data_IF_085370270054
#
_entry.id   IF_085370270054
#
_cell.length_a   1.000
_cell.length_b   1.000
_cell.length_c   1.000
_cell.angle_alpha   90.00
_cell.angle_beta   90.00
_cell.angle_gamma   90.00
#
_symmetry.space_group_name_H-M   'P 1'
#
loop_
_entity.id
_entity.type
_entity.pdbx_description
1 polymer ?
#
# COMPACT_ATOMS: atom_id res chain seq x y z
N UNK A 1 -16.20 -2.00 3.68
CA UNK A 1 -15.41 -2.04 1.92
C UNK A 1 -14.29 -1.21 1.85
N UNK A 2 -13.90 -1.00 0.26
CA UNK A 2 -12.62 -0.29 0.14
C UNK A 2 -12.45 1.03 0.34
N UNK A 3 -11.53 1.58 0.50
CA UNK A 3 -11.22 3.08 0.60
C UNK A 3 -11.55 3.55 -0.78
N UNK A 4 -11.06 2.93 -1.77
CA UNK A 4 -11.54 3.78 -3.10
C UNK A 4 -12.76 3.66 -3.43
N UNK A 5 -13.65 2.30 -3.55
CA UNK A 5 -15.01 2.25 -3.40
C UNK A 5 -15.64 3.00 -2.51
N UNK A 6 -15.44 3.48 -1.18
CA UNK A 6 -16.02 4.42 -0.67
C UNK A 6 -15.61 6.00 -0.89
N UNK A 7 -14.81 6.14 -1.38
CA UNK A 7 -14.02 8.08 -2.32
C UNK A 7 -15.12 7.98 -3.42
N UNK A 8 -14.66 6.92 -4.21
CA UNK A 8 -16.10 7.22 -5.59
C UNK A 8 -17.62 7.05 -4.99
N UNK A 9 -18.01 6.86 -3.98
CA UNK A 9 -19.46 6.47 -3.17
C UNK A 9 -19.48 7.81 -2.47
N UNK A 10 -18.62 8.90 -2.46
CA UNK A 10 -18.90 9.72 -0.90
C UNK A 10 -18.90 9.41 0.00
N UNK A 11 -18.79 8.35 0.45
CA UNK A 11 -19.05 7.61 1.88
C UNK A 11 -18.14 7.69 3.00
N UNK A 12 -16.31 8.00 2.34
CA UNK A 12 -15.40 8.46 3.66
C UNK A 12 -15.17 10.06 2.76
N UNK A 13 -14.93 10.73 3.97
CA UNK A 13 -14.34 11.65 3.57
C UNK A 13 -12.76 11.90 4.45
N UNK A 14 -11.84 12.04 3.60
CA UNK A 14 -10.38 12.25 3.62
C UNK A 14 -9.80 14.12 3.92
N UNK A 15 -9.24 14.82 5.08
CA UNK A 15 -9.01 15.61 5.28
C UNK A 15 -7.35 16.23 5.94
N UNK A 16 -6.85 17.06 5.57
CA UNK A 16 -5.72 17.70 5.97
C UNK A 16 -6.08 18.29 7.27
N UNK A 17 -5.21 17.61 8.72
CA UNK A 17 -5.37 18.99 9.29
C UNK A 17 -4.54 19.97 9.55
N UNK A 18 -5.72 21.44 9.98
CA UNK A 18 -4.77 22.10 9.63
C UNK A 18 -4.47 22.67 11.21
N UNK A 19 -3.42 23.62 11.03
CA UNK A 19 -2.81 24.13 12.40
C UNK A 19 -2.94 25.59 12.03
N UNK A 20 -2.83 26.24 13.17
CA UNK A 20 -2.62 28.38 12.88
C UNK A 20 -1.24 28.41 12.09
N UNK A 21 -0.27 27.83 11.64
CA UNK A 21 1.42 27.32 11.07
C UNK A 21 1.07 26.58 10.19
N UNK A 22 0.10 25.76 9.71
CA UNK A 22 0.26 25.28 8.58
C UNK A 22 -0.78 23.88 8.56
N UNK A 23 0.00 22.43 7.52
CA UNK A 23 -1.36 21.54 7.41
C UNK A 23 -0.30 20.53 8.30
N UNK A 24 -0.75 19.67 9.09
CA UNK A 24 -0.10 18.30 9.30
C UNK A 24 0.38 17.31 7.76
N UNK A 25 1.43 17.40 7.57
CA UNK A 25 1.18 16.60 6.00
C UNK A 25 1.81 15.08 6.67
N UNK A 26 2.03 14.62 7.91
CA UNK A 26 1.99 13.10 8.02
C UNK A 26 0.79 12.33 8.28
N UNK A 27 -0.58 13.37 8.56
CA UNK A 27 -1.58 13.03 8.87
C UNK A 27 -2.77 13.07 8.22
N UNK A 28 -3.76 12.53 7.63
CA UNK A 28 -5.29 12.62 7.12
C UNK A 28 -6.27 12.32 8.05
N UNK A 29 -6.96 13.55 8.75
CA UNK A 29 -8.15 13.33 9.53
C UNK A 29 -9.26 12.64 8.17
N UNK A 30 -9.92 11.46 8.51
CA UNK A 30 -10.55 10.49 7.49
C UNK A 30 -12.15 10.58 8.62
N UNK A 31 -12.74 10.27 7.80
CA UNK A 31 -14.54 10.19 8.16
C UNK A 31 -15.27 9.89 7.74
N UNK A 32 -15.87 8.46 8.28
CA UNK A 32 -16.35 7.54 7.98
C UNK A 32 -17.89 7.93 8.07
N UNK A 33 -18.66 7.86 7.16
CA UNK A 33 -19.87 9.05 7.15
C UNK A 33 -21.39 7.43 6.37
N UNK A 34 -20.93 6.36 5.74
CA UNK A 34 -21.12 5.01 5.78
C UNK A 34 -21.82 4.61 6.82
N UNK A 35 -22.37 3.23 6.73
CA UNK A 35 -22.96 2.49 7.71
C UNK A 35 -22.29 0.55 7.97
N UNK A 36 -20.99 1.05 6.89
CA UNK A 36 -20.16 0.04 6.97
C UNK A 36 -18.35 0.47 7.40
N UNK A 37 -17.80 -0.84 7.44
CA UNK A 37 -16.44 -0.63 7.77
C UNK A 37 -15.88 -0.14 6.55
N UNK A 38 -14.92 1.06 6.32
CA UNK A 38 -13.95 0.86 5.26
C UNK A 38 -12.83 0.41 5.91
N UNK A 39 -11.68 -0.16 4.76
CA UNK A 39 -10.72 -1.13 5.06
C UNK A 39 -9.85 0.22 3.67
N UNK A 40 -8.49 1.09 4.53
CA UNK A 40 -7.85 1.91 4.30
C UNK A 40 -6.35 1.06 4.58
N UNK A 41 -6.09 0.99 3.20
CA UNK A 41 -4.65 0.14 3.15
C UNK A 41 -3.23 0.65 2.76
N UNK A 42 -2.57 0.57 3.72
CA UNK A 42 -1.18 1.26 3.53
C UNK A 42 -0.41 0.53 1.79
N UNK A 43 -0.04 1.82 1.72
CA UNK A 43 0.50 1.87 0.02
C UNK A 43 -0.56 1.96 -0.89
N UNK A 44 -1.85 2.57 -0.66
CA UNK A 44 -2.86 3.20 -1.43
C UNK A 44 -2.19 5.07 -1.76
N UNK A 45 -2.90 5.39 -2.93
CA UNK A 45 -2.20 6.70 -3.14
C UNK A 45 -3.53 7.28 -3.44
N UNK A 46 -3.43 8.53 -2.82
CA UNK A 46 -4.63 10.10 -2.85
C UNK A 46 -3.77 10.91 -3.55
N UNK A 47 -4.72 11.51 -4.79
CA UNK A 47 -4.69 11.96 -5.40
C UNK A 47 -5.35 13.93 -4.90
N UNK A 48 -4.75 14.70 -4.82
CA UNK A 48 -5.31 16.00 -4.07
C UNK A 48 -4.73 16.53 -3.23
N UNK A 49 -5.39 16.96 -2.03
CA UNK A 49 -5.10 17.90 -1.03
C UNK A 49 -3.83 19.23 -1.27
N UNK A 50 -3.16 19.56 -0.72
CA UNK A 50 -2.14 20.58 -0.93
C UNK A 50 -0.70 19.62 -1.83
N UNK A 51 -0.55 18.63 -1.51
CA UNK A 51 -0.07 17.74 -2.32
C UNK A 51 0.02 16.04 -2.27
N UNK A 52 0.17 15.16 -3.25
CA UNK A 52 -0.48 13.88 -2.98
C UNK A 52 -0.09 13.26 -1.84
N UNK A 53 -0.43 11.98 -1.52
CA UNK A 53 -0.38 11.19 -0.20
C UNK A 53 -0.07 9.75 -1.01
N UNK A 54 0.52 8.90 0.08
CA UNK A 54 0.83 7.77 0.27
C UNK A 54 0.10 7.16 1.59
N UNK A 55 -0.98 6.75 1.48
CA UNK A 55 -1.12 5.94 2.79
C UNK A 55 0.08 5.21 3.89
N UNK A 56 0.33 5.38 4.92
CA UNK A 56 1.58 4.56 5.78
C UNK A 56 1.39 3.24 6.10
N UNK A 57 -0.29 3.25 6.87
CA UNK A 57 -0.61 2.13 7.66
C UNK A 57 -2.05 1.51 6.95
N UNK A 58 -2.01 0.36 7.43
CA UNK A 58 -3.62 -0.21 7.02
C UNK A 58 -4.55 -0.03 8.39
N UNK A 59 -5.76 0.40 8.35
CA UNK A 59 -6.38 0.81 9.29
C UNK A 59 -7.98 0.48 8.52
N UNK A 60 -8.63 0.28 9.95
CA UNK A 60 -10.42 -0.14 9.24
C UNK A 60 -10.78 0.68 10.43
N UNK A 61 -11.73 1.43 9.58
CA UNK A 61 -12.55 2.59 9.85
C UNK A 61 -13.92 2.61 10.19
N UNK A 62 -14.32 2.64 11.40
CA UNK A 62 -16.00 1.90 12.04
C UNK A 62 -17.19 2.73 11.19
N UNK A 63 -18.67 2.54 11.09
CA UNK A 63 -19.43 3.62 10.80
C UNK A 63 -19.19 4.58 11.23
N UNK A 64 -19.91 5.70 11.37
CA UNK A 64 -19.71 7.14 11.92
C UNK A 64 -18.43 7.55 12.09
N UNK A 65 -17.49 6.80 12.56
CA UNK A 65 -16.33 7.12 13.43
C UNK A 65 -15.40 8.37 12.40
N UNK A 66 -15.04 9.09 12.94
CA UNK A 66 -13.53 9.86 12.45
C UNK A 66 -12.18 9.71 13.16
N UNK A 67 -11.06 9.11 12.54
CA UNK A 67 -9.68 8.96 13.04
C UNK A 67 -8.95 9.25 12.13
N UNK A 68 -7.41 8.89 12.26
CA UNK A 68 -6.53 9.58 11.85
C UNK A 68 -5.48 8.74 11.21
N UNK A 69 -4.97 8.70 9.98
CA UNK A 69 -4.10 8.14 8.96
C UNK A 69 -2.80 8.80 8.83
N UNK A 70 -2.09 8.04 9.00
CA UNK A 70 -0.65 8.29 8.85
C UNK A 70 -0.17 7.96 7.05
N UNK A 71 0.66 9.20 6.72
CA UNK A 71 0.58 9.19 5.23
C UNK A 71 1.91 9.64 4.69
N UNK A 72 2.88 9.50 3.69
CA UNK A 72 3.66 10.04 3.28
C UNK A 72 3.41 10.78 1.97
N UNK A 73 4.02 12.30 1.72
CA UNK A 73 4.01 12.97 0.42
C UNK A 73 4.50 12.50 -0.78
N UNK A 74 3.95 12.47 -2.09
CA UNK A 74 3.84 11.12 -2.99
C UNK A 74 4.45 12.59 -4.58
N UNK A 75 4.29 13.66 -3.76
CA UNK A 75 4.48 14.73 -5.05
C UNK A 75 5.64 16.02 -4.46
N UNK A 76 6.67 15.73 -5.18
CA UNK A 76 7.45 16.99 -4.34
C UNK A 76 7.34 18.27 -4.10
N UNK A 77 6.86 18.51 -5.30
CA UNK A 77 7.59 20.33 -5.93
C UNK A 77 6.12 21.02 -5.92
N UNK A 78 4.40 20.02 -5.65
CA UNK A 78 3.32 20.94 -5.24
C UNK A 78 3.20 21.54 -4.01
N UNK A 79 2.67 22.81 -4.05
CA UNK A 79 2.01 22.98 -2.37
C UNK A 79 1.03 24.01 -2.51
N UNK A 80 -0.22 23.04 -2.84
CA UNK A 80 -1.28 24.64 -3.08
C UNK A 80 -2.08 24.99 -2.57
N UNK A 81 -2.43 26.60 -2.36
CA UNK A 81 -3.32 27.08 -1.02
C UNK A 81 -4.23 26.89 -1.28
N UNK A 82 -5.40 25.96 -2.02
CA UNK A 82 -7.00 26.07 -2.44
C UNK A 82 -6.63 24.08 -2.96
N UNK A 83 -6.25 23.66 -1.75
CA UNK A 83 -6.52 22.17 -1.52
C UNK A 83 -7.25 21.66 -2.37
N UNK A 84 -7.10 20.38 -2.96
CA UNK A 84 -8.46 19.56 -4.01
C UNK A 84 -8.83 18.65 -2.99
N UNK A 85 -10.27 18.27 -3.26
CA UNK A 85 -10.47 16.85 -2.52
C UNK A 85 -9.76 15.93 -2.93
N UNK A 86 -9.52 14.70 -1.73
CA UNK A 86 -8.54 13.61 -2.18
C UNK A 86 -9.77 12.36 -2.86
N UNK A 87 -8.66 12.13 -3.80
CA UNK A 87 -9.44 10.70 -4.85
C UNK A 87 -8.29 9.59 -4.91
N UNK A 88 -9.21 8.48 -4.90
CA UNK A 88 -8.01 7.61 -5.14
C UNK A 88 -7.53 7.50 -6.70
N UNK A 89 -5.95 7.15 -6.32
CA UNK A 89 -5.27 7.04 -7.56
C UNK A 89 -4.56 5.61 -7.52
N UNK A 90 -5.01 4.46 -7.09
CA UNK A 90 -4.48 3.35 -7.31
C UNK A 90 -3.71 3.15 -5.44
N UNK A 91 -2.89 2.13 -6.10
CA UNK A 91 -1.56 2.17 -5.29
C UNK A 91 -0.33 1.82 -5.22
N UNK A 92 0.76 2.40 -5.04
CA UNK A 92 1.88 2.58 -4.86
C UNK A 92 2.54 0.90 -5.35
N UNK A 93 3.79 1.08 -6.54
CA UNK A 93 4.31 -0.28 -6.10
C UNK A 93 5.20 -0.87 -5.04
N UNK A 94 5.18 -2.25 -5.58
CA UNK A 94 6.17 -2.88 -4.03
C UNK A 94 7.27 -2.34 -3.54
N UNK A 95 7.80 -1.84 -4.13
CA UNK A 95 9.47 -1.08 -4.18
C UNK A 95 9.30 -0.10 -3.54
N UNK A 96 8.31 0.98 -3.77
CA UNK A 96 7.85 2.31 -2.97
C UNK A 96 7.56 1.97 -1.75
N UNK A 97 6.50 0.99 -1.41
CA UNK A 97 6.14 0.35 -0.57
C UNK A 97 7.19 0.05 0.66
N UNK A 98 8.04 -0.87 0.38
CA UNK A 98 8.75 -1.48 0.90
C UNK A 98 10.05 -0.19 1.71
N UNK A 99 10.57 0.87 0.56
CA UNK A 99 11.24 1.72 0.96
C UNK A 99 10.38 2.67 2.40
N UNK A 100 8.75 2.86 2.33
CA UNK A 100 8.26 3.53 3.02
C UNK A 100 8.04 2.50 4.45
N UNK A 101 8.25 1.44 4.49
CA UNK A 101 7.96 0.57 5.14
C UNK A 101 9.24 0.28 6.21
N UNK A 102 10.38 -0.14 5.88
CA UNK A 102 11.49 -0.36 6.24
C UNK A 102 12.31 1.27 6.29
N UNK A 103 12.83 2.62 5.79
CA UNK A 103 12.87 3.64 5.58
C UNK A 103 12.87 4.61 6.38
N UNK A 104 11.13 4.57 6.73
CA UNK A 104 10.00 5.38 7.48
C UNK A 104 10.39 6.89 7.64
N UNK A 105 10.48 7.91 6.41
CA UNK A 105 10.94 9.26 6.23
C UNK A 105 10.88 9.55 5.01
N UNK A 106 10.54 10.91 5.15
CA UNK A 106 9.70 11.45 4.08
C UNK A 106 10.55 11.42 2.82
N UNK A 107 12.12 11.84 3.13
CA UNK A 107 13.52 11.77 2.44
C UNK A 107 13.74 10.71 1.68
N UNK A 108 13.42 9.43 1.82
CA UNK A 108 13.67 8.31 1.43
C UNK A 108 12.86 7.67 0.42
N UNK A 109 10.90 8.26 0.72
CA UNK A 109 9.96 8.09 -0.37
C UNK A 109 10.31 8.91 -1.60
N UNK A 110 10.40 10.37 -1.26
CA UNK A 110 11.05 10.88 -2.16
C UNK A 110 12.41 10.39 -2.94
N UNK A 111 13.59 9.94 -2.52
CA UNK A 111 14.55 9.72 -2.98
C UNK A 111 14.30 8.00 -4.08
N UNK A 112 13.52 7.76 -3.13
CA UNK A 112 12.99 6.24 -4.39
C UNK A 112 12.04 6.73 -5.65
N UNK A 113 10.95 7.64 -5.84
CA UNK A 113 10.00 8.54 -6.55
C UNK A 113 11.16 9.03 -7.53
N UNK A 114 12.14 9.96 -7.34
CA UNK A 114 13.13 10.32 -8.52
C UNK A 114 13.90 9.31 -8.68
N UNK A 115 14.42 8.30 -8.42
CA UNK A 115 14.69 7.23 -8.84
C UNK A 115 13.92 6.42 -10.05
N UNK A 116 12.85 6.22 -9.48
CA UNK A 116 11.72 5.71 -10.46
C UNK A 116 11.80 6.52 -11.52
N UNK A 117 11.52 7.84 -11.48
CA UNK A 117 11.33 8.60 -12.61
C UNK A 117 12.61 8.62 -13.59
N UNK A 118 13.68 8.47 -13.07
CA UNK A 118 15.18 8.19 -13.33
C UNK A 118 14.86 7.37 -14.43
N UNK A 119 14.36 5.76 -14.39
CA UNK A 119 14.13 4.51 -14.91
C UNK A 119 12.97 4.94 -16.08
N UNK A 120 12.25 5.93 -15.83
CA UNK A 120 11.35 5.68 -16.77
C UNK A 120 11.31 7.03 -17.86
N UNK A 121 10.27 7.04 -19.17
CA UNK A 121 10.53 7.64 -19.76
C UNK A 121 9.84 9.04 -19.55
N UNK A 122 9.11 9.16 -18.88
CA UNK A 122 7.74 10.06 -17.83
C UNK A 122 8.59 11.55 -17.26
N UNK A 123 8.10 12.42 -17.79
CA UNK A 123 8.10 13.52 -17.23
C UNK A 123 7.25 14.05 -16.48
N UNK A 124 7.25 14.73 -15.25
CA UNK A 124 6.34 15.76 -14.35
C UNK A 124 6.90 16.58 -13.90
N UNK A 125 6.69 18.13 -13.66
CA UNK A 125 6.62 19.08 -13.37
C UNK A 125 7.03 19.04 -11.44
N UNK A 126 5.95 18.25 -11.13
CA UNK A 126 5.92 18.25 -9.71
C UNK A 126 6.68 17.27 -9.15
N UNK A 127 7.11 16.16 -9.60
CA UNK A 127 7.42 14.73 -9.63
C UNK A 127 6.36 13.83 -8.53
N UNK A 128 5.16 14.36 -9.03
CA UNK A 128 4.22 13.62 -8.62
C UNK A 128 4.31 11.93 -9.14
N UNK A 129 4.74 11.13 -8.08
CA UNK A 129 3.80 9.72 -8.11
C UNK A 129 2.89 9.69 -9.14
N UNK A 130 1.92 10.16 -8.73
CA UNK A 130 0.21 9.52 -9.63
C UNK A 130 0.87 9.77 -11.41
N UNK A 131 1.87 10.63 -11.80
CA UNK A 131 1.80 10.61 -12.90
C UNK A 131 3.03 9.44 -13.73
N UNK A 132 3.65 8.67 -12.76
CA UNK A 132 4.26 7.67 -13.07
C UNK A 132 3.12 6.26 -12.95
N UNK A 133 1.85 6.80 -12.24
CA UNK A 133 0.93 5.29 -12.22
C UNK A 133 0.08 5.93 -12.99
N UNK A 134 -0.35 7.00 -13.96
CA UNK A 134 -1.59 7.31 -14.57
C UNK A 134 -1.39 5.93 -16.17
N UNK A 135 -0.10 5.46 -16.46
CA UNK A 135 -0.18 4.30 -17.61
C UNK A 135 -0.27 3.14 -16.90
N UNK A 136 -0.16 2.95 -15.59
CA UNK A 136 -0.27 1.83 -15.73
C UNK A 136 -2.00 1.37 -15.24
N UNK A 137 -2.97 2.12 -14.87
CA UNK A 137 -4.47 2.23 -14.91
C UNK A 137 -5.55 1.38 -16.37
N UNK A 138 -4.78 1.28 -17.46
CA UNK A 138 -5.48 1.08 -18.84
C UNK A 138 -5.21 -0.76 -18.90
N UNK A 139 -4.08 -0.92 -18.23
CA UNK A 139 -3.81 -2.33 -18.06
C UNK A 139 -4.39 -3.00 -16.70
N UNK A 140 -5.64 -3.81 -16.81
CA UNK A 140 -5.71 -4.98 -16.59
C UNK A 140 -5.13 -5.93 -17.11
N UNK A 141 -3.63 -5.99 -16.87
CA UNK A 141 -2.53 -6.90 -17.38
C UNK A 141 -3.18 -7.95 -17.07
N UNK A 142 -2.30 -9.02 -18.50
CA UNK A 142 -2.90 -10.61 -17.93
C UNK A 142 -2.65 -11.34 -16.71
N UNK A 143 -1.62 -10.69 -16.03
CA UNK A 143 -1.58 -10.48 -14.78
C UNK A 143 -2.31 -10.72 -13.80
N UNK A 144 -3.16 -9.67 -13.47
CA UNK A 144 -4.44 -9.19 -12.52
C UNK A 144 -5.20 -10.60 -13.21
N UNK A 145 -5.50 -10.64 -14.97
CA UNK A 145 -6.40 -11.42 -14.84
C UNK A 145 -6.39 -12.49 -15.22
N UNK A 146 -5.59 -13.27 -14.71
CA UNK A 146 -5.17 -14.33 -14.62
C UNK A 146 -5.04 -14.79 -12.98
N UNK A 147 -4.59 -14.17 -11.77
CA UNK A 147 -4.08 -14.16 -10.73
C UNK A 147 -5.89 -14.03 -9.93
N UNK A 148 -6.48 -13.04 -10.49
CA UNK A 148 -7.60 -12.79 -9.79
C UNK A 148 -9.22 -13.51 -10.32
N UNK A 149 -8.76 -13.98 -11.81
CA UNK A 149 -9.67 -14.87 -12.16
C UNK A 149 -9.25 -16.70 -11.69
N UNK A 150 -7.79 -16.98 -11.10
CA UNK A 150 -7.58 -17.72 -10.34
C UNK A 150 -7.64 -17.85 -9.12
N UNK A 151 -7.82 -17.17 -8.75
CA UNK A 151 -8.41 -16.47 -7.24
C UNK A 151 -10.01 -16.72 -6.80
N UNK A 152 -10.70 -16.46 -8.16
CA UNK A 152 -12.38 -16.36 -7.95
C UNK A 152 -12.83 -17.65 -8.06
N UNK A 153 -11.93 -18.72 -8.77
CA UNK A 153 -11.80 -20.36 -8.66
C UNK A 153 -11.88 -21.14 -7.98
N UNK A 154 -11.30 -20.31 -6.54
CA UNK A 154 -10.99 -21.09 -5.29
C UNK A 154 -11.46 -21.67 -4.47
N UNK A 155 -11.85 -22.79 -4.02
CA UNK A 155 -12.58 -22.79 -2.61
C UNK A 155 -11.84 -22.99 -0.91
N UNK A 156 -10.74 -22.26 -1.21
CA UNK A 156 -10.03 -22.32 -0.15
C UNK A 156 -9.88 -21.03 0.30
N UNK A 157 -9.95 -20.38 1.81
CA UNK A 157 -9.54 -19.36 2.37
C UNK A 157 -7.93 -19.20 2.59
N UNK A 158 -6.85 -18.25 2.12
CA UNK A 158 -5.99 -18.36 2.53
C UNK A 158 -5.63 -16.67 3.95
N UNK A 159 -4.51 -17.25 4.32
CA UNK A 159 -4.13 -15.95 5.43
C UNK A 159 -3.29 -14.81 5.02
N UNK A 160 -3.05 -15.12 3.17
CA UNK A 160 -2.17 -14.31 3.02
C UNK A 160 -1.11 -14.62 1.88
N UNK A 161 -0.38 -14.13 1.25
CA UNK A 161 0.05 -14.64 0.11
C UNK A 161 2.09 -13.85 0.19
N UNK A 162 2.77 -14.76 -0.75
CA UNK A 162 4.04 -14.82 -0.91
C UNK A 162 4.78 -14.20 -2.30
N UNK A 163 4.88 -13.09 -2.35
CA UNK A 163 4.93 -12.72 -4.02
C UNK A 163 6.76 -13.02 -4.24
N UNK A 164 7.00 -13.40 -5.47
CA UNK A 164 7.72 -13.98 -6.14
C UNK A 164 8.20 -13.52 -6.93
N UNK A 165 9.53 -12.68 -7.36
CA UNK A 165 10.02 -13.32 -8.77
C UNK A 165 11.22 -13.23 -9.05
N UNK A 166 11.97 -13.90 -10.75
CA UNK A 166 13.18 -14.74 -10.74
C UNK A 166 13.61 -15.11 -9.53
N UNK A 167 14.42 -14.91 -8.64
CA UNK A 167 15.19 -15.47 -7.65
C UNK A 167 15.03 -15.20 -6.43
N UNK A 168 14.06 -13.56 -6.62
CA UNK A 168 13.62 -12.78 -5.21
C UNK A 168 12.24 -13.32 -4.59
N UNK A 169 12.36 -13.14 -3.46
CA UNK A 169 11.04 -13.34 -2.35
C UNK A 169 10.85 -11.31 -2.56
N UNK A 170 9.80 -10.73 -2.68
CA UNK A 170 9.89 -9.68 -3.03
C UNK A 170 9.29 -9.19 -1.88
N UNK A 171 8.08 -9.45 -1.32
CA UNK A 171 6.97 -9.62 0.06
C UNK A 171 6.26 -11.16 0.51
N UNK A 172 6.00 -10.85 1.51
CA UNK A 172 4.88 -11.90 1.87
C UNK A 172 3.75 -10.56 2.45
N UNK A 173 2.26 -10.77 2.73
CA UNK A 173 1.65 -9.96 3.21
C UNK A 173 0.42 -11.20 4.23
N UNK A 174 0.19 -11.08 5.19
CA UNK A 174 -0.57 -11.98 5.65
C UNK A 174 -1.67 -11.30 7.07
N UNK A 175 -3.09 -11.22 6.80
CA UNK A 175 -4.25 -11.10 7.14
C UNK A 175 -5.01 -11.53 8.50
N UNK A 176 -5.67 -10.93 9.35
CA UNK A 176 -5.79 -11.54 10.40
C UNK A 176 -6.97 -12.32 10.08
N UNK A 177 -7.83 -12.00 9.39
CA UNK A 177 -9.09 -12.64 8.85
C UNK A 177 -9.27 -13.35 7.42
N UNK A 178 -10.07 -14.43 6.42
CA UNK A 178 -10.22 -14.54 5.08
C UNK A 178 -10.64 -13.16 4.37
N UNK A 179 -11.58 -12.53 5.13
CA UNK A 179 -12.46 -11.67 4.68
C UNK A 179 -11.60 -10.28 4.46
N UNK A 180 -10.52 -9.99 5.29
CA UNK A 180 -9.75 -9.00 5.31
C UNK A 180 -8.39 -9.50 4.09
N UNK A 181 -7.77 -10.81 3.95
CA UNK A 181 -7.43 -11.14 3.10
C UNK A 181 -7.92 -10.75 1.22
N UNK A 182 -9.22 -10.98 1.27
CA UNK A 182 -10.34 -10.98 -0.07
C UNK A 182 -9.80 -9.68 -0.82
N UNK A 183 -10.47 -8.88 0.20
CA UNK A 183 -10.78 -7.37 0.30
C UNK A 183 -9.31 -6.72 -0.01
N UNK A 184 -8.50 -6.99 0.00
CA UNK A 184 -7.03 -6.85 0.30
C UNK A 184 -6.10 -7.08 -1.30
N UNK A 185 -6.70 -8.72 -1.55
CA UNK A 185 -6.05 -9.37 -3.06
C UNK A 185 -5.82 -8.29 -3.98
N UNK A 186 -6.81 -7.77 -4.48
CA UNK A 186 -6.70 -6.98 -5.54
C UNK A 186 -5.85 -5.47 -5.34
N UNK A 187 -5.22 -4.94 -4.41
CA UNK A 187 -4.56 -3.97 -4.23
C UNK A 187 -2.92 -4.57 -3.85
N UNK A 188 -2.75 -5.50 -3.40
CA UNK A 188 -1.33 -5.84 -3.02
C UNK A 188 -1.17 -6.54 -4.38
N UNK A 189 -2.28 -7.60 -5.08
CA UNK A 189 -1.68 -7.70 -6.75
C UNK A 189 -1.23 -6.76 -7.10
N UNK A 190 -2.01 -5.52 -7.29
CA UNK A 190 -1.91 -4.53 -8.17
C UNK A 190 -0.42 -3.55 -7.55
N UNK A 191 -0.42 -3.58 -6.65
CA UNK A 191 1.40 -3.00 -6.18
C UNK A 191 2.21 -4.14 -6.55
N UNK A 192 2.46 -5.28 -6.45
CA UNK A 192 3.41 -6.34 -6.96
C UNK A 192 3.41 -5.99 -8.80
N UNK A 193 2.70 -6.48 -9.35
CA UNK A 193 2.77 -6.73 -10.88
C UNK A 193 3.11 -5.17 -11.16
N UNK A 194 2.92 -4.20 -10.68
CA UNK A 194 3.63 -3.16 -10.90
C UNK A 194 4.84 -2.69 -11.05
N UNK A 195 5.62 -3.61 -9.86
CA UNK A 195 7.04 -3.98 -10.09
C UNK A 195 8.00 -5.08 -10.50
N UNK A 196 6.87 -6.05 -10.82
CA UNK A 196 7.10 -7.01 -11.88
C UNK A 196 7.12 -6.80 -13.06
N UNK A 197 6.60 -5.96 -13.96
CA UNK A 197 6.55 -5.72 -15.11
C UNK A 197 7.82 -4.39 -15.32
N UNK A 198 8.36 -3.87 -14.34
CA UNK A 198 9.65 -3.43 -14.47
C UNK A 198 11.12 -4.18 -14.19
N UNK A 199 11.07 -5.16 -13.47
CA UNK A 199 11.99 -5.53 -13.21
C UNK A 199 12.12 -7.39 -12.59
N UNK A 200 10.96 -8.11 -13.02
CA UNK A 200 10.20 -9.24 -13.04
C UNK A 200 11.17 -10.06 -13.77
N UNK A 201 10.89 -11.08 -13.50
CA UNK A 201 11.59 -12.43 -14.11
C UNK A 201 10.80 -14.13 -13.64
N UNK A 202 10.54 -15.15 -14.47
CA UNK A 202 10.31 -16.17 -14.34
C UNK A 202 10.50 -16.89 -12.72
N UNK A 203 9.70 -16.73 -11.73
CA UNK A 203 10.34 -17.52 -10.47
C UNK A 203 10.59 -18.89 -10.56
N UNK A 204 12.24 -18.63 -9.80
CA UNK A 204 13.33 -19.66 -9.57
C UNK A 204 13.36 -19.89 -8.28
N UNK A 205 12.53 -19.28 -7.32
CA UNK A 205 12.83 -19.47 -5.75
C UNK A 205 12.25 -20.69 -5.17
N UNK A 206 13.32 -21.07 -4.41
CA UNK A 206 13.19 -22.56 -3.73
C UNK A 206 12.17 -22.65 -3.16
N UNK A 207 11.76 -23.69 -2.89
CA UNK A 207 10.56 -24.19 -1.18
C UNK A 207 11.06 -23.81 -0.07
N UNK A 208 12.71 -24.42 -0.09
CA UNK A 208 13.50 -24.30 1.26
C UNK A 208 13.79 -22.16 1.37
N UNK A 209 14.40 -21.71 0.23
CA UNK A 209 14.12 -20.23 0.15
C UNK A 209 12.92 -19.77 1.30
N UNK A 210 11.77 -20.38 0.60
CA UNK A 210 10.46 -19.54 0.84
C UNK A 210 10.70 -20.37 2.66
N UNK A 211 10.48 -21.51 3.19
CA UNK A 211 10.36 -22.02 4.36
C UNK A 211 11.59 -20.84 5.17
N UNK A 212 12.42 -21.12 4.72
CA UNK A 212 13.67 -19.49 5.37
C UNK A 212 13.19 -18.97 5.80
N UNK A 213 12.45 -18.13 4.62
CA UNK A 213 11.94 -16.77 5.22
C UNK A 213 10.91 -16.89 5.78
N UNK A 214 9.68 -17.83 5.51
CA UNK A 214 8.42 -17.69 6.40
C UNK A 214 8.82 -18.02 7.76
N UNK A 215 9.82 -18.88 8.01
CA UNK A 215 10.21 -19.36 9.41
C UNK A 215 10.56 -17.75 10.47
N UNK A 216 10.75 -16.95 9.86
CA UNK A 216 11.40 -15.95 10.60
C UNK A 216 10.15 -14.64 10.69
N UNK A 217 8.75 -15.49 10.60
CA UNK A 217 7.57 -14.97 10.42
C UNK A 217 6.71 -15.48 11.48
N UNK A 218 6.83 -16.92 11.17
CA UNK A 218 5.20 -18.07 11.61
C UNK A 218 6.12 -18.92 12.93
N UNK A 219 7.41 -18.58 13.11
CA UNK A 219 8.03 -19.30 14.18
C UNK A 219 8.01 -19.28 15.54
N UNK A 220 7.28 -17.72 15.77
CA UNK A 220 7.36 -17.05 16.85
C UNK A 220 6.96 -15.55 17.11
N UNK A 221 5.80 -15.22 17.86
CA UNK A 221 5.65 -13.69 17.94
C UNK A 221 6.56 -13.10 17.98
N UNK A 222 7.59 -13.65 18.89
CA UNK A 222 9.10 -12.67 19.56
C UNK A 222 10.15 -12.44 17.87
N UNK A 223 10.47 -13.59 17.08
CA UNK A 223 11.31 -13.69 16.14
C UNK A 223 10.64 -12.26 15.21
N UNK A 224 9.12 -12.98 14.95
CA UNK A 224 7.87 -12.23 13.85
C UNK A 224 8.86 -10.64 14.30
N UNK A 225 8.18 -9.64 16.01
CA UNK A 225 8.20 -8.66 15.59
C UNK A 225 9.65 -8.35 15.46
N UNK A 226 10.26 -8.95 16.27
CA UNK A 226 12.02 -8.67 16.01
C UNK A 226 12.45 -8.40 14.39
N UNK A 227 11.72 -9.58 13.42
CA UNK A 227 12.34 -9.19 11.72
C UNK A 227 11.31 -7.87 11.27
N UNK A 228 9.82 -8.10 11.84
CA UNK A 228 9.50 -7.16 10.88
C UNK A 228 9.50 -5.49 11.47
N UNK A 229 10.59 -5.14 12.18
CA UNK A 229 10.73 -4.04 13.30
C UNK A 229 11.66 -3.29 12.02
N UNK A 230 12.93 -4.01 10.95
CA UNK A 230 13.51 -3.69 9.77
C UNK A 230 13.30 -4.01 8.64
N UNK A 231 12.32 -5.16 8.66
CA UNK A 231 12.15 -5.52 7.31
C UNK A 231 10.83 -5.24 6.80
N UNK A 232 9.71 -4.89 7.75
CA UNK A 232 8.41 -4.66 7.38
C UNK A 232 7.63 -3.77 7.69
N UNK A 233 6.07 -3.97 8.59
CA UNK A 233 5.35 -3.68 9.45
C UNK A 233 4.42 -4.50 9.43
N UNK A 234 4.07 -4.30 11.15
CA UNK A 234 2.94 -4.96 12.03
C UNK A 234 1.70 -3.61 11.63
N UNK A 235 0.51 -4.10 11.20
CA UNK A 235 -0.40 -3.02 11.78
C UNK A 235 -1.57 -3.71 11.83
N UNK A 236 -1.82 -2.48 13.56
CA UNK A 236 -2.74 -2.92 14.73
C UNK A 236 -3.53 -2.18 14.38
N UNK A 237 -4.95 -2.86 14.43
CA UNK A 237 -6.33 -1.98 14.56
C UNK A 237 -7.04 -2.76 16.47
N UNK A 238 -7.20 -1.23 16.69
CA UNK A 238 -7.84 -2.15 18.53
C UNK A 238 -7.08 -2.59 18.92
N UNK A 239 -5.61 -2.42 19.09
CA UNK A 239 -4.75 -3.82 20.06
C UNK A 239 -4.54 -4.84 19.07
N UNK A 240 -5.12 -5.32 18.23
CA UNK A 240 -4.41 -6.86 17.30
C UNK A 240 -3.69 -6.18 16.03
N UNK A 241 -3.04 -6.63 15.61
CA UNK A 241 -2.11 -7.14 14.38
C UNK A 241 -3.55 -7.68 13.05
N UNK A 242 -3.85 -7.04 12.33
CA UNK A 242 -4.24 -7.01 11.15
C UNK A 242 -3.87 -7.39 10.18
N UNK A 243 -3.06 -6.86 10.06
CA UNK A 243 -1.89 -6.99 8.94
C UNK A 243 -0.59 -6.94 9.19
N UNK A 244 -0.07 -8.10 8.64
CA UNK A 244 1.30 -8.14 8.68
C UNK A 244 2.46 -8.09 7.06
N UNK A 245 3.07 -7.08 6.93
CA UNK A 245 4.37 -7.16 5.58
C UNK A 245 5.53 -7.02 5.99
N UNK A 246 5.88 -8.11 5.51
CA UNK A 246 7.61 -8.65 5.84
C UNK A 246 7.93 -8.40 4.28
N UNK A 247 9.61 -7.82 4.11
CA UNK A 247 10.20 -7.76 2.88
C UNK A 247 11.48 -8.93 3.23
N UNK A 248 11.89 -9.28 2.03
CA UNK A 248 12.61 -10.62 1.97
C UNK A 248 14.11 -9.58 1.30
N UNK A 249 15.34 -10.30 2.54
CA UNK A 249 16.67 -9.46 2.77
C UNK A 249 17.08 -8.93 1.33
#
# INVERSE_FOLDING_TARGET
MMLTEALMKHKIKLQEIQYEKGADVNWLQVTNHSKEDVVIQSGEILDGGKQDRMVAETKIITPGSTDYVNVYCVEKRRWENKPKEFKSAGVANSELQKTMHTKRRQSAVWKEIDRQFTLSTKKSETVSYVDLAQNTAADDSDYMRYFLGRYSLTDSNYAGYIFLTGNKIMSTELFATPELTDISFRNMLSSHVQTARSTGAPPKVTKQKVTTFMDKILMSEAEQKTYVTSHGKLQISAGKVIHLIAYDE
#
